data_IF_461499399720
#
_entry.id   IF_461499399720
#
_cell.length_a   1.000
_cell.length_b   1.000
_cell.length_c   1.000
_cell.angle_alpha   90.00
_cell.angle_beta   90.00
_cell.angle_gamma   90.00
#
_symmetry.space_group_name_H-M   'P 1'
#
loop_
_entity.id
_entity.type
_entity.pdbx_description
1 polymer ?
#
# COMPACT_ATOMS: atom_id res chain seq x y z
N UNK A 1 -8.24 12.74 -12.89
CA UNK A 1 -8.74 11.79 -12.50
C UNK A 1 -9.82 10.87 -13.13
N UNK A 2 -10.32 10.04 -13.80
CA UNK A 2 -11.15 9.19 -13.94
C UNK A 2 -12.41 8.88 -12.87
N UNK A 3 -13.33 9.68 -13.39
CA UNK A 3 -14.87 9.12 -12.41
C UNK A 3 -14.77 7.73 -12.34
N UNK A 4 -15.19 7.29 -10.98
CA UNK A 4 -16.06 6.10 -10.61
C UNK A 4 -16.94 6.07 -11.89
N UNK A 5 -17.08 4.85 -12.69
CA UNK A 5 -17.92 4.03 -13.38
C UNK A 5 -17.64 5.66 -15.00
N UNK A 6 -16.82 5.72 -15.33
CA UNK A 6 -16.61 6.49 -16.47
C UNK A 6 -16.67 5.39 -17.45
N UNK A 7 -15.43 4.11 -16.91
CA UNK A 7 -15.39 2.86 -18.56
C UNK A 7 -16.65 2.49 -18.51
N UNK A 8 -17.65 2.22 -17.23
CA UNK A 8 -18.55 1.52 -17.58
C UNK A 8 -19.59 2.20 -18.28
N UNK A 9 -19.58 3.50 -18.13
CA UNK A 9 -20.59 4.25 -19.18
C UNK A 9 -20.32 4.18 -20.72
N UNK A 10 -19.17 4.35 -20.91
CA UNK A 10 -18.66 4.49 -22.12
C UNK A 10 -18.87 3.09 -23.50
N UNK A 11 -19.59 2.30 -22.92
CA UNK A 11 -19.39 0.96 -23.51
C UNK A 11 -18.23 0.18 -24.06
N UNK A 12 -17.54 0.51 -23.46
CA UNK A 12 -15.98 0.09 -23.84
C UNK A 12 -15.54 -1.14 -23.82
N UNK A 13 -14.90 -2.03 -24.25
CA UNK A 13 -14.45 -3.33 -24.00
C UNK A 13 -13.08 -2.70 -23.10
N UNK A 14 -13.10 -3.78 -21.74
CA UNK A 14 -11.55 -3.45 -20.38
C UNK A 14 -11.83 -4.84 -19.71
N UNK A 15 -11.18 -4.51 -19.00
CA UNK A 15 -10.91 -6.09 -18.35
C UNK A 15 -11.63 -6.00 -17.16
N UNK A 16 -12.66 -7.15 -17.40
CA UNK A 16 -13.59 -7.82 -16.54
C UNK A 16 -15.21 -7.40 -17.31
N UNK A 17 -15.25 -7.01 -18.19
CA UNK A 17 -16.30 -6.68 -18.91
C UNK A 17 -17.12 -7.47 -20.29
N UNK A 18 -16.27 -8.00 -20.50
CA UNK A 18 -16.14 -8.87 -21.79
C UNK A 18 -17.62 -8.67 -21.75
N UNK A 19 -18.48 -9.90 -21.34
CA UNK A 19 -19.64 -10.54 -21.49
C UNK A 19 -20.48 -9.41 -21.57
N UNK A 20 -19.93 -8.84 -21.20
CA UNK A 20 -21.68 -7.40 -21.18
C UNK A 20 -21.42 -6.45 -22.38
N UNK A 21 -20.00 -6.41 -22.85
CA UNK A 21 -19.81 -6.22 -24.22
C UNK A 21 -19.95 -7.00 -25.47
N UNK A 22 -19.61 -7.90 -25.63
CA UNK A 22 -20.14 -8.80 -25.93
C UNK A 22 -21.76 -8.76 -26.67
N UNK A 23 -22.75 -9.22 -25.83
CA UNK A 23 -23.86 -8.68 -26.14
C UNK A 23 -23.88 -7.57 -26.55
N UNK A 24 -23.73 -6.40 -26.07
CA UNK A 24 -23.62 -4.93 -26.80
C UNK A 24 -23.18 -5.14 -28.21
N UNK A 25 -22.11 -5.31 -28.59
CA UNK A 25 -21.27 -5.52 -29.71
C UNK A 25 -22.56 -6.63 -30.59
N UNK A 26 -22.80 -7.69 -30.07
CA UNK A 26 -23.93 -8.42 -31.13
C UNK A 26 -24.76 -7.24 -31.36
N UNK A 27 -25.58 -6.82 -30.45
CA UNK A 27 -26.58 -5.53 -31.11
C UNK A 27 -25.88 -4.65 -32.22
N UNK A 28 -25.10 -4.03 -31.85
CA UNK A 28 -24.14 -3.40 -32.78
C UNK A 28 -23.76 -3.85 -34.14
N UNK A 29 -23.67 -4.81 -34.23
CA UNK A 29 -23.18 -5.93 -35.38
C UNK A 29 -24.44 -6.10 -36.28
N UNK A 30 -25.70 -6.87 -35.49
CA UNK A 30 -26.86 -6.82 -36.02
C UNK A 30 -28.18 -5.45 -36.59
N UNK A 31 -27.31 -4.27 -35.98
CA UNK A 31 -27.91 -2.94 -36.63
C UNK A 31 -27.19 -2.63 -37.58
N UNK A 32 -26.04 -3.23 -38.29
CA UNK A 32 -25.45 -2.77 -39.19
C UNK A 32 -25.37 -4.70 -40.47
N UNK A 33 -26.25 -4.93 -40.62
CA UNK A 33 -26.75 -6.17 -40.96
C UNK A 33 -25.50 -6.93 -41.29
N UNK A 34 -24.81 -6.89 -39.91
CA UNK A 34 -23.52 -8.49 -40.26
C UNK A 34 -24.35 -9.47 -38.92
N UNK A 35 -24.20 -10.71 -39.24
CA UNK A 35 -24.37 -11.70 -38.40
C UNK A 35 -23.56 -12.26 -37.65
N UNK A 36 -23.77 -11.80 -36.49
CA UNK A 36 -22.98 -12.21 -35.10
C UNK A 36 -24.32 -12.20 -33.45
N UNK A 37 -23.79 -13.83 -32.69
CA UNK A 37 -24.51 -13.76 -32.02
C UNK A 37 -23.63 -14.23 -30.97
N UNK A 38 -24.02 -13.99 -29.59
CA UNK A 38 -23.61 -14.76 -28.62
C UNK A 38 -23.59 -16.14 -27.90
N UNK A 39 -22.66 -16.81 -27.76
CA UNK A 39 -22.91 -18.08 -27.26
C UNK A 39 -23.64 -18.28 -26.03
N UNK A 40 -23.75 -19.37 -25.10
CA UNK A 40 -24.13 -19.76 -24.13
C UNK A 40 -23.13 -19.60 -22.95
N UNK A 41 -21.64 -19.52 -23.64
CA UNK A 41 -20.34 -19.12 -22.69
C UNK A 41 -20.21 -17.89 -22.45
N UNK A 42 -20.97 -17.10 -23.17
CA UNK A 42 -20.81 -15.36 -23.29
C UNK A 42 -20.09 -14.90 -25.10
N UNK A 43 -19.48 -15.85 -25.24
CA UNK A 43 -18.74 -15.40 -26.36
C UNK A 43 -19.04 -14.58 -27.55
N UNK A 44 -18.83 -13.62 -28.13
CA UNK A 44 -18.84 -13.34 -29.75
C UNK A 44 -18.70 -14.13 -30.78
N UNK A 45 -19.61 -14.13 -31.12
CA UNK A 45 -19.22 -15.74 -32.43
C UNK A 45 -19.56 -14.61 -33.67
N UNK A 46 -18.96 -14.39 -34.57
CA UNK A 46 -18.78 -13.49 -36.41
C UNK A 46 -18.83 -14.39 -37.29
N UNK A 47 -20.06 -14.56 -38.17
CA UNK A 47 -19.42 -15.23 -39.13
C UNK A 47 -19.27 -14.81 -40.41
N UNK A 48 -17.99 -15.07 -40.78
CA UNK A 48 -17.36 -14.18 -41.56
C UNK A 48 -17.44 -15.25 -42.77
N UNK A 49 -17.79 -16.30 -43.01
CA UNK A 49 -18.25 -16.94 -44.52
C UNK A 49 -19.18 -16.21 -45.10
N UNK A 50 -20.30 -15.39 -45.02
CA UNK A 50 -20.76 -14.63 -45.63
C UNK A 50 -20.73 -13.41 -45.79
N UNK A 51 -19.24 -12.36 -45.38
CA UNK A 51 -18.89 -11.04 -45.45
C UNK A 51 -18.02 -11.33 -46.73
N UNK A 52 -18.21 -9.98 -47.43
CA UNK A 52 -18.10 -9.67 -48.15
C UNK A 52 -16.53 -8.87 -48.48
N UNK A 53 -15.56 -8.70 -49.23
CA UNK A 53 -14.14 -8.37 -49.01
C UNK A 53 -14.82 -6.23 -48.28
N UNK A 54 -15.66 -6.07 -48.88
CA UNK A 54 -15.71 -4.88 -48.27
C UNK A 54 -15.96 -4.64 -46.93
N UNK A 55 -16.65 -5.74 -46.47
CA UNK A 55 -17.98 -5.49 -44.86
C UNK A 55 -16.70 -6.09 -43.99
N UNK A 56 -15.27 -6.52 -44.20
CA UNK A 56 -14.22 -6.85 -43.41
C UNK A 56 -13.85 -5.76 -42.73
N UNK A 57 -13.52 -4.79 -43.04
CA UNK A 57 -12.73 -3.50 -42.80
C UNK A 57 -13.55 -3.40 -42.14
N UNK A 58 -14.87 -3.02 -42.19
CA UNK A 58 -15.73 -2.05 -41.66
C UNK A 58 -16.65 -2.88 -40.50
N UNK A 59 -16.67 -3.93 -40.08
CA UNK A 59 -16.76 -5.08 -38.80
C UNK A 59 -16.10 -5.11 -37.85
N UNK A 60 -14.54 -5.28 -38.46
CA UNK A 60 -12.92 -4.54 -37.65
C UNK A 60 -13.50 -3.39 -37.12
N UNK A 61 -13.37 -1.99 -37.84
CA UNK A 61 -13.23 -0.44 -37.04
C UNK A 61 -14.83 -0.52 -36.33
N UNK A 62 -15.87 -1.20 -36.39
CA UNK A 62 -17.13 -0.97 -35.92
C UNK A 62 -16.53 -1.79 -34.40
N UNK A 63 -15.80 -2.81 -33.99
CA UNK A 63 -15.40 -3.68 -32.85
C UNK A 63 -14.27 -3.08 -32.56
N UNK A 64 -13.36 -2.45 -33.15
CA UNK A 64 -12.47 -1.57 -32.69
C UNK A 64 -12.37 -0.31 -31.91
N UNK A 65 -13.37 0.68 -32.25
CA UNK A 65 -14.00 2.05 -31.91
C UNK A 65 -14.32 1.72 -30.46
N UNK A 66 -15.15 0.27 -29.59
CA UNK A 66 -15.22 0.18 -28.44
C UNK A 66 -14.41 -0.76 -28.06
N UNK A 67 -13.18 -0.27 -27.95
CA UNK A 67 -12.11 -0.96 -27.64
C UNK A 67 -11.14 -0.09 -26.50
N UNK A 68 -11.02 -0.26 -25.59
CA UNK A 68 -9.79 0.24 -24.71
C UNK A 68 -8.45 0.28 -25.62
N UNK A 69 -7.99 1.30 -25.71
CA UNK A 69 -6.90 1.45 -25.68
C UNK A 69 -5.39 0.64 -25.62
N UNK A 70 -5.57 0.55 -24.61
CA UNK A 70 -4.70 -0.33 -22.92
C UNK A 70 -5.08 -2.28 -23.60
N UNK A 71 -6.30 -2.53 -24.15
CA UNK A 71 -6.83 -3.74 -24.52
C UNK A 71 -6.16 -4.02 -26.53
N UNK A 72 -6.22 -3.24 -27.14
CA UNK A 72 -6.10 -3.04 -28.67
C UNK A 72 -4.58 -3.10 -28.83
N UNK A 73 -3.68 -2.18 -27.88
CA UNK A 73 -2.58 -2.14 -27.70
C UNK A 73 -1.77 -3.52 -27.63
N UNK A 74 -2.01 -4.36 -27.31
CA UNK A 74 -1.68 -5.97 -27.03
C UNK A 74 -2.05 -7.12 -27.86
N UNK A 75 -2.82 -6.53 -29.19
CA UNK A 75 -3.64 -7.25 -30.26
C UNK A 75 -2.20 -7.07 -31.33
N UNK A 76 -1.90 -7.89 -31.80
CA UNK A 76 -0.97 -8.00 -33.19
C UNK A 76 -1.56 -7.74 -34.46
N UNK A 77 -2.09 -6.75 -35.62
CA UNK A 77 -2.21 -6.22 -36.38
C UNK A 77 -2.94 -6.88 -37.67
N UNK A 78 -2.35 -8.64 -37.50
CA UNK A 78 -2.60 -9.34 -38.62
C UNK A 78 -3.80 -9.99 -37.74
N UNK A 79 -4.09 -10.11 -36.96
CA UNK A 79 -5.46 -10.64 -36.06
C UNK A 79 -6.36 -9.28 -35.68
N UNK A 80 -6.22 -8.43 -35.78
CA UNK A 80 -7.12 -6.72 -36.14
C UNK A 80 -7.90 -7.11 -37.74
N UNK A 81 -7.23 -7.16 -38.75
CA UNK A 81 -7.87 -7.39 -39.97
C UNK A 81 -8.75 -8.54 -39.92
N UNK A 82 -9.03 -9.57 -39.18
CA UNK A 82 -9.67 -10.85 -38.90
C UNK A 82 -10.79 -10.65 -37.65
N UNK A 83 -12.15 -10.03 -37.96
CA UNK A 83 -13.17 -10.16 -36.78
C UNK A 83 -13.29 -11.15 -36.31
N UNK A 84 -13.31 -12.55 -36.29
CA UNK A 84 -13.02 -13.42 -35.64
C UNK A 84 -12.57 -13.71 -34.91
N UNK A 85 -10.74 -13.90 -35.44
CA UNK A 85 -9.32 -14.27 -34.32
C UNK A 85 -9.76 -12.44 -33.65
N UNK A 86 -10.03 -11.61 -34.17
CA UNK A 86 -9.79 -10.07 -33.28
C UNK A 86 -11.24 -10.52 -31.98
N UNK A 87 -12.02 -10.85 -32.26
CA UNK A 87 -13.01 -11.58 -31.26
C UNK A 87 -12.75 -12.40 -30.17
N UNK A 88 -11.94 -13.78 -30.66
CA UNK A 88 -11.18 -14.10 -30.00
C UNK A 88 -9.89 -13.60 -29.16
N UNK A 89 -9.00 -13.19 -29.59
CA UNK A 89 -7.84 -12.01 -29.07
C UNK A 89 -8.39 -11.43 -27.77
N UNK A 90 -9.66 -10.77 -28.01
CA UNK A 90 -10.57 -9.56 -26.99
C UNK A 90 -11.06 -10.50 -25.98
N UNK A 91 -11.33 -11.99 -25.73
CA UNK A 91 -11.94 -12.36 -25.25
C UNK A 91 -10.98 -13.32 -24.15
N UNK A 92 -9.77 -13.02 -24.31
CA UNK A 92 -8.38 -14.07 -23.76
C UNK A 92 -7.62 -12.71 -23.24
N UNK A 93 -7.82 -11.18 -23.69
CA UNK A 93 -7.04 -10.45 -23.14
C UNK A 93 -8.03 -9.26 -22.12
N UNK A 94 -9.47 -9.29 -22.41
CA UNK A 94 -10.50 -9.01 -21.09
C UNK A 94 -10.60 -9.87 -20.34
N UNK A 95 -9.90 -10.76 -19.95
CA UNK A 95 -10.52 -11.58 -18.95
C UNK A 95 -9.67 -10.63 -18.12
N UNK A 96 -10.10 -10.57 -16.37
CA UNK A 96 -9.81 -9.43 -15.26
C UNK A 96 -8.56 -10.21 -15.16
N UNK A 97 -7.84 -9.04 -15.09
CA UNK A 97 -6.46 -9.45 -14.37
C UNK A 97 -6.16 -10.08 -12.76
N UNK A 98 -5.67 -11.23 -12.70
CA UNK A 98 -5.95 -11.72 -11.36
C UNK A 98 -4.54 -11.19 -10.75
N UNK A 99 -4.37 -10.42 -9.43
CA UNK A 99 -3.31 -10.00 -9.11
C UNK A 99 -2.40 -11.58 -8.65
N UNK A 100 -2.97 -12.24 -7.82
CA UNK A 100 -2.47 -13.88 -7.49
C UNK A 100 -2.13 -14.92 -8.75
N UNK A 101 -2.35 -14.68 -10.05
CA UNK A 101 -1.81 -15.31 -10.95
C UNK A 101 -0.47 -14.47 -11.07
N UNK A 102 -0.27 -13.53 -10.70
CA UNK A 102 1.38 -13.32 -10.91
C UNK A 102 2.51 -14.28 -9.99
N UNK A 103 3.67 -14.36 -10.42
CA UNK A 103 4.57 -14.65 -9.80
C UNK A 103 4.93 -13.77 -8.24
N UNK A 104 5.21 -14.58 -6.97
CA UNK A 104 5.53 -13.63 -6.14
C UNK A 104 6.42 -12.54 -5.88
N UNK A 105 6.87 -12.34 -6.32
CA UNK A 105 7.98 -11.61 -6.53
C UNK A 105 8.12 -10.12 -7.26
N UNK A 106 6.77 -10.51 -8.47
CA UNK A 106 6.44 -9.55 -9.20
C UNK A 106 4.97 -8.75 -8.07
N UNK A 107 4.37 -9.59 -7.53
CA UNK A 107 3.20 -9.58 -6.28
C UNK A 107 4.09 -8.38 -5.08
N UNK A 108 5.33 -9.06 -4.82
CA UNK A 108 6.12 -8.19 -3.95
C UNK A 108 6.75 -7.06 -4.22
N UNK A 109 6.92 -6.73 -5.43
CA UNK A 109 7.51 -5.37 -6.42
C UNK A 109 6.31 -4.71 -6.26
N UNK A 110 4.73 -5.47 -6.44
CA UNK A 110 3.89 -4.38 -6.76
C UNK A 110 3.38 -3.99 -5.08
N UNK A 111 3.61 -4.56 -3.88
CA UNK A 111 3.16 -4.24 -2.87
C UNK A 111 4.47 -3.40 -2.20
N UNK A 112 5.19 -3.40 -2.18
CA UNK A 112 6.97 -2.56 -1.65
C UNK A 112 6.11 -1.24 -2.81
N UNK A 113 6.08 -0.85 -4.01
CA UNK A 113 5.45 0.21 -4.51
C UNK A 113 4.51 0.99 -3.76
N UNK A 114 3.24 0.11 -3.56
CA UNK A 114 2.17 0.67 -2.97
C UNK A 114 2.43 1.27 -1.55
N UNK A 115 3.06 0.11 -0.68
CA UNK A 115 3.74 1.14 0.43
C UNK A 115 4.51 1.78 0.65
N UNK A 116 5.36 2.24 -0.21
CA UNK A 116 6.07 3.48 -0.43
C UNK A 116 5.59 4.90 -0.90
N UNK A 117 4.07 4.77 -0.93
CA UNK A 117 3.33 5.53 -0.99
C UNK A 117 2.60 5.79 0.08
N UNK A 118 1.91 4.91 0.70
CA UNK A 118 1.51 4.75 2.06
C UNK A 118 3.07 5.15 3.56
N UNK A 119 3.29 5.87 3.32
CA UNK A 119 4.29 6.33 4.30
C UNK A 119 4.38 6.24 6.06
N UNK A 120 3.63 7.10 6.17
CA UNK A 120 3.14 7.27 7.91
C UNK A 120 2.06 6.45 8.37
N UNK A 121 2.04 6.01 9.35
CA UNK A 121 0.85 5.96 9.98
C UNK A 121 1.29 5.82 11.51
N UNK A 122 0.27 6.93 12.04
CA UNK A 122 0.23 7.87 12.79
C UNK A 122 -0.86 7.23 14.23
N UNK A 123 -0.33 6.55 15.65
CA UNK A 123 -0.88 5.85 16.63
C UNK A 123 -1.12 7.21 17.53
N UNK A 124 -2.03 8.03 18.04
CA UNK A 124 -2.00 8.62 19.16
C UNK A 124 -2.66 8.20 20.71
N UNK A 125 -1.75 8.56 21.43
CA UNK A 125 -2.00 7.87 22.58
C UNK A 125 -2.82 8.89 23.61
N UNK A 126 -3.61 8.82 24.34
CA UNK A 126 -4.27 9.73 25.11
C UNK A 126 -4.33 9.26 26.47
N UNK A 127 -4.26 9.45 27.46
CA UNK A 127 -4.13 9.33 28.86
C UNK A 127 -5.55 8.19 29.35
N UNK A 128 -6.44 7.95 28.81
CA UNK A 128 -7.87 7.53 28.71
C UNK A 128 -7.62 6.30 28.44
N UNK A 129 -6.56 5.33 28.23
CA UNK A 129 -6.24 4.07 27.49
C UNK A 129 -6.95 3.62 26.34
N UNK A 130 -7.16 4.68 25.71
CA UNK A 130 -7.35 4.38 24.21
C UNK A 130 -6.53 4.48 23.57
N UNK A 131 -6.11 4.04 22.56
CA UNK A 131 -5.23 3.72 21.31
C UNK A 131 -5.85 4.28 20.17
N UNK A 132 -6.01 5.17 19.53
CA UNK A 132 -6.33 5.58 18.12
C UNK A 132 -5.81 4.90 17.23
N UNK A 133 -6.20 3.91 16.62
CA UNK A 133 -5.05 3.16 15.59
C UNK A 133 -5.47 3.43 14.55
N UNK A 134 -4.53 3.94 13.33
CA UNK A 134 -5.16 4.05 12.29
C UNK A 134 -5.61 2.93 11.67
N UNK A 135 -6.43 2.62 10.56
CA UNK A 135 -7.52 1.62 9.94
C UNK A 135 -6.24 1.17 8.93
N UNK A 136 -5.96 -0.22 9.19
CA UNK A 136 -5.17 -0.65 8.64
C UNK A 136 -5.15 -0.43 7.18
N UNK A 137 -3.88 -0.49 6.28
CA UNK A 137 -3.98 -0.03 4.68
C UNK A 137 -4.96 -1.45 3.83
N UNK A 138 -5.71 -0.76 2.69
CA UNK A 138 -6.83 -1.66 2.13
C UNK A 138 -6.38 -2.65 1.99
N UNK A 139 -4.84 -2.91 1.19
CA UNK A 139 -3.77 -3.55 0.84
C UNK A 139 -3.95 -4.86 1.75
N UNK A 140 -4.08 -4.73 3.09
CA UNK A 140 -3.86 -5.96 3.84
C UNK A 140 -5.35 -6.64 4.24
N UNK A 141 -6.25 -5.51 3.30
CA UNK A 141 -7.80 -6.03 3.89
C UNK A 141 -8.43 -6.87 2.69
N UNK A 142 -7.85 -7.04 1.56
CA UNK A 142 -8.05 -7.67 0.05
C UNK A 142 -8.26 -9.24 0.60
N UNK A 143 -7.28 -10.33 0.98
CA UNK A 143 -7.24 -11.39 1.08
C UNK A 143 -6.56 -12.08 2.08
N UNK A 144 -6.32 -12.73 2.41
CA UNK A 144 -5.22 -14.11 3.70
C UNK A 144 -4.25 -13.82 3.14
N UNK A 145 -3.98 -14.08 1.61
CA UNK A 145 -2.71 -15.03 1.09
C UNK A 145 -2.25 -13.32 0.26
N UNK A 146 -2.95 -12.51 0.21
CA UNK A 146 -2.17 -10.86 -0.02
C UNK A 146 -1.68 -10.09 1.29
N UNK A 147 -2.35 -10.23 2.47
CA UNK A 147 -1.83 -9.76 3.68
C UNK A 147 -0.86 -10.71 4.27
N UNK A 148 -0.72 -11.89 4.12
CA UNK A 148 0.73 -12.91 4.75
C UNK A 148 1.58 -12.05 3.85
N UNK A 149 1.47 -12.19 2.60
CA UNK A 149 2.87 -11.16 1.85
C UNK A 149 3.07 -9.95 2.18
N UNK A 150 2.02 -9.45 1.82
CA UNK A 150 2.25 -7.74 2.22
C UNK A 150 2.64 -7.21 3.47
N UNK A 151 1.95 -8.37 4.68
CA UNK A 151 1.75 -7.75 5.88
C UNK A 151 3.88 -7.19 6.40
N UNK A 152 4.67 -8.07 6.10
CA UNK A 152 6.01 -7.78 6.31
C UNK A 152 7.15 -6.64 5.41
N UNK A 153 6.41 -6.45 4.11
CA UNK A 153 6.49 -4.95 3.56
C UNK A 153 5.77 -3.75 4.19
N UNK A 154 4.70 -3.70 4.21
CA UNK A 154 4.22 -3.05 5.03
C UNK A 154 4.86 -2.27 6.45
N UNK A 155 5.32 -2.98 7.38
CA UNK A 155 6.08 -3.50 8.56
C UNK A 155 7.10 -2.42 8.30
N UNK A 156 7.67 -2.77 7.29
CA UNK A 156 9.47 -2.43 6.48
C UNK A 156 9.28 -1.19 5.98
N UNK A 157 8.56 -0.98 5.45
CA UNK A 157 8.45 0.40 4.56
C UNK A 157 7.61 1.57 4.58
N UNK A 158 6.70 1.21 5.80
CA UNK A 158 6.02 1.97 6.62
C UNK A 158 6.58 2.86 8.20
N UNK A 159 6.87 4.19 8.03
CA UNK A 159 7.37 4.99 9.31
C UNK A 159 5.88 4.91 10.20
N UNK A 160 6.05 4.08 11.51
CA UNK A 160 5.17 3.64 12.43
C UNK A 160 5.17 5.73 13.29
N UNK A 161 4.51 6.32 13.31
CA UNK A 161 4.47 7.35 14.29
C UNK A 161 3.52 7.72 16.01
N UNK A 162 4.73 7.21 16.82
CA UNK A 162 3.64 7.35 18.18
C UNK A 162 3.51 8.41 18.60
N UNK A 163 2.71 9.28 18.60
CA UNK A 163 1.85 10.38 19.22
C UNK A 163 1.46 10.67 20.74
N UNK A 164 2.39 11.20 22.07
CA UNK A 164 2.21 11.29 23.13
C UNK A 164 1.42 12.43 23.24
N UNK A 165 0.51 12.47 23.81
CA UNK A 165 -0.48 13.72 23.67
C UNK A 165 -0.66 14.53 25.56
N UNK A 166 -0.26 15.36 25.59
CA UNK A 166 -1.36 15.75 27.28
C UNK A 166 -2.37 16.54 26.91
N UNK A 167 -3.63 15.34 27.91
CA UNK A 167 -5.10 16.17 28.09
C UNK A 167 -4.99 17.76 28.68
N UNK A 168 -5.63 18.26 28.40
CA UNK A 168 -5.68 19.65 29.21
C UNK A 168 -6.10 19.43 30.77
N UNK A 169 -5.35 20.25 31.49
CA UNK A 169 -5.39 19.77 32.94
C UNK A 169 -5.42 18.87 34.24
N UNK A 170 -4.31 17.41 33.49
CA UNK A 170 -3.69 16.70 33.55
C UNK A 170 -2.29 17.33 34.59
N UNK A 171 -1.80 16.60 35.99
CA UNK A 171 -0.85 16.84 36.04
C UNK A 171 0.12 15.93 35.49
N UNK A 172 1.08 15.92 34.91
CA UNK A 172 1.91 14.43 34.32
C UNK A 172 2.98 14.80 35.94
N UNK A 173 3.45 13.56 36.47
CA UNK A 173 4.20 13.21 37.34
C UNK A 173 6.11 13.42 36.62
N UNK A 174 5.70 13.39 35.55
CA UNK A 174 7.27 13.74 35.15
C UNK A 174 7.41 12.25 34.64
N UNK A 175 6.92 11.60 34.86
CA UNK A 175 7.55 10.13 34.89
C UNK A 175 7.67 9.48 33.45
N UNK A 176 8.79 9.26 32.66
CA UNK A 176 8.72 7.99 32.03
C UNK A 176 8.19 6.64 31.88
N UNK A 177 7.42 6.60 32.46
CA UNK A 177 6.60 4.96 33.14
C UNK A 177 5.80 5.18 32.03
N UNK A 178 4.70 5.97 31.76
CA UNK A 178 3.30 6.25 30.67
C UNK A 178 3.68 5.48 29.29
N UNK A 179 4.96 6.55 28.88
CA UNK A 179 4.99 6.25 27.21
C UNK A 179 5.87 4.83 27.12
N UNK A 180 6.59 4.83 28.25
CA UNK A 180 7.32 2.78 27.77
C UNK A 180 6.21 2.20 27.81
N UNK A 181 5.31 2.20 28.82
CA UNK A 181 4.11 1.01 28.93
C UNK A 181 2.66 1.40 27.73
N UNK A 182 2.62 2.20 27.31
CA UNK A 182 2.13 2.60 26.09
C UNK A 182 2.93 2.06 24.97
N UNK A 183 4.03 2.18 24.74
CA UNK A 183 4.57 1.76 23.89
C UNK A 183 4.93 -0.05 23.50
N UNK A 184 4.63 -0.74 24.98
CA UNK A 184 5.07 -2.00 25.00
C UNK A 184 3.74 -2.64 24.86
N UNK A 185 2.80 -2.14 25.12
CA UNK A 185 1.39 -2.17 24.93
C UNK A 185 1.27 -2.51 23.27
N UNK A 186 1.91 -1.22 22.78
CA UNK A 186 1.51 -0.87 21.50
C UNK A 186 2.19 -2.21 20.72
N UNK A 187 3.64 -2.37 21.04
CA UNK A 187 4.04 -3.39 20.70
C UNK A 187 3.45 -5.24 20.29
N UNK A 188 2.96 -5.04 21.81
CA UNK A 188 2.33 -6.17 22.15
C UNK A 188 1.03 -6.56 21.61
N UNK A 189 0.23 -5.22 20.94
CA UNK A 189 -1.11 -5.66 20.67
C UNK A 189 -1.56 -4.99 19.55
N UNK A 190 -0.73 -3.84 18.52
CA UNK A 190 -0.42 -3.04 17.50
C UNK A 190 0.23 -4.26 16.68
N UNK A 191 1.32 -4.01 16.88
CA UNK A 191 2.46 -4.81 16.05
C UNK A 191 2.45 -6.19 15.85
N UNK A 192 2.71 -6.44 17.19
CA UNK A 192 2.37 -8.00 17.32
C UNK A 192 3.36 -9.07 16.97
N UNK A 193 3.11 -9.74 15.60
CA UNK A 193 4.17 -10.71 14.95
C UNK A 193 4.89 -10.09 13.73
N UNK A 194 4.32 -8.22 13.71
CA UNK A 194 5.26 -7.40 12.56
C UNK A 194 5.97 -6.82 13.12
N UNK A 195 6.37 -7.04 14.55
CA UNK A 195 7.70 -5.83 15.41
C UNK A 195 9.19 -6.44 14.81
N UNK A 196 9.04 -7.68 14.47
CA UNK A 196 10.26 -8.16 14.01
C UNK A 196 10.91 -7.41 12.31
N UNK A 197 9.44 -6.91 11.54
CA UNK A 197 9.67 -6.00 10.54
C UNK A 197 9.64 -4.55 10.45
N UNK A 198 9.66 -3.93 11.23
CA UNK A 198 9.47 -2.60 11.80
C UNK A 198 10.98 -1.76 11.52
N UNK A 199 11.01 -1.02 10.76
CA UNK A 199 12.38 -0.75 10.19
C UNK A 199 12.64 0.62 10.42
N UNK A 200 11.43 1.65 10.95
CA UNK A 200 11.34 2.77 11.65
C UNK A 200 10.61 3.46 12.27
N UNK A 201 10.62 4.23 13.55
CA UNK A 201 9.76 4.26 14.31
C UNK A 201 10.11 6.00 15.13
N UNK A 202 9.21 6.69 14.81
CA UNK A 202 9.07 8.25 15.04
C UNK A 202 8.14 8.36 16.24
N UNK A 203 8.48 8.77 17.27
CA UNK A 203 8.36 9.10 18.56
C UNK A 203 8.08 10.11 19.09
N UNK A 204 6.70 10.77 19.13
CA UNK A 204 6.33 12.32 19.38
C UNK A 204 5.89 12.66 20.26
N UNK A 205 6.29 13.83 21.40
CA UNK A 205 6.03 13.79 22.69
C UNK A 205 5.82 14.92 22.59
N UNK A 206 4.19 15.35 23.00
CA UNK A 206 3.97 17.37 22.93
C UNK A 206 3.82 17.55 24.43
N UNK A 207 4.70 18.44 24.82
CA UNK A 207 4.31 19.37 26.23
C UNK A 207 3.69 20.42 25.85
N UNK A 208 2.50 21.20 26.18
CA UNK A 208 1.87 22.26 26.25
C UNK A 208 2.90 22.79 25.26
N UNK A 209 4.42 23.73 25.67
CA UNK A 209 5.54 24.25 24.72
C UNK A 209 6.63 23.40 25.33
N UNK A 210 7.50 22.97 25.11
CA UNK A 210 8.02 22.23 23.00
C UNK A 210 7.64 21.34 22.78
N UNK A 211 7.79 20.83 21.95
CA UNK A 211 7.45 19.34 20.82
C UNK A 211 8.93 18.09 20.95
N UNK A 212 9.07 17.51 21.52
CA UNK A 212 10.21 16.56 21.09
C UNK A 212 9.87 15.72 20.34
N UNK A 213 10.45 15.21 19.30
CA UNK A 213 10.36 14.22 18.18
C UNK A 213 12.09 13.64 18.08
N UNK A 214 11.70 12.40 18.08
CA UNK A 214 13.37 11.49 18.07
C UNK A 214 12.54 10.48 16.80
N UNK A 215 13.39 9.78 15.73
CA UNK A 215 13.22 8.86 14.91
C UNK A 215 14.31 7.79 14.67
N UNK A 216 14.21 6.61 15.21
CA UNK A 216 14.71 5.28 15.00
C UNK A 216 14.78 4.90 13.82
N UNK A 217 15.75 4.54 13.00
CA UNK A 217 15.80 3.71 11.89
C UNK A 217 16.70 2.78 11.98
N UNK A 218 16.60 1.15 11.40
CA UNK A 218 17.34 0.44 11.39
C UNK A 218 17.63 0.07 10.20
N UNK A 219 18.69 0.63 9.60
CA UNK A 219 19.36 0.39 7.79
C UNK A 219 20.06 -0.78 8.01
N UNK A 220 19.93 -1.77 6.88
CA UNK A 220 20.78 -2.69 6.57
C UNK A 220 22.52 -2.60 6.37
N UNK A 221 22.52 -0.99 6.40
CA UNK A 221 24.04 -0.80 5.65
C UNK A 221 24.20 0.23 7.03
N UNK A 222 23.55 1.07 7.90
CA UNK A 222 24.21 1.80 8.65
C UNK A 222 23.98 1.31 10.04
N UNK A 223 23.19 0.10 10.44
CA UNK A 223 22.82 -0.21 11.29
C UNK A 223 21.57 0.28 11.81
N UNK A 224 21.45 0.46 13.28
CA UNK A 224 20.52 1.37 14.43
C UNK A 224 20.86 2.64 14.43
N UNK A 225 20.22 4.06 13.73
CA UNK A 225 20.77 5.65 13.59
C UNK A 225 19.19 5.79 14.14
N UNK A 226 19.88 7.03 14.99
CA UNK A 226 19.07 8.32 15.61
C UNK A 226 18.61 9.33 15.21
N UNK A 227 17.94 10.29 14.98
CA UNK A 227 17.38 11.51 14.10
C UNK A 227 16.40 12.28 14.87
N UNK A 228 16.87 13.48 15.71
CA UNK A 228 16.71 14.52 15.81
C UNK A 228 15.51 15.04 14.72
N UNK A 229 13.96 15.70 15.38
CA UNK A 229 13.52 16.85 14.13
C UNK A 229 13.53 18.22 15.58
N UNK A 230 14.32 18.64 15.40
CA UNK A 230 13.64 19.91 15.84
C UNK A 230 12.67 20.71 15.14
N UNK A 231 11.93 21.10 15.36
CA UNK A 231 10.51 21.55 15.35
C UNK A 231 9.79 22.56 15.72
N UNK A 232 10.03 24.33 15.53
CA UNK A 232 10.17 25.04 16.19
C UNK A 232 11.34 25.46 16.58
N UNK A 233 11.56 26.97 16.69
CA UNK A 233 13.14 27.69 16.97
C UNK A 233 13.73 27.45 18.59
N UNK A 234 12.97 26.69 19.64
CA UNK A 234 13.66 26.10 20.50
C UNK A 234 14.08 25.00 20.59
N UNK A 235 15.50 25.23 20.96
CA UNK A 235 16.71 23.62 21.12
C UNK A 235 15.96 22.81 22.15
N UNK A 236 15.40 21.49 21.70
CA UNK A 236 14.44 20.69 22.37
C UNK A 236 15.60 19.89 23.35
N UNK A 237 16.80 19.46 22.63
CA UNK A 237 17.50 18.79 23.41
C UNK A 237 19.25 19.49 23.55
N UNK A 238 19.24 19.54 24.65
CA UNK A 238 20.93 19.58 24.62
C UNK A 238 21.31 18.91 23.81
N UNK A 239 22.97 19.40 23.26
CA UNK A 239 24.46 18.37 22.89
C UNK A 239 24.33 17.13 23.88
N UNK A 240 24.56 17.45 25.43
CA UNK A 240 24.79 16.34 26.09
C UNK A 240 23.46 15.53 25.86
N UNK A 241 22.46 15.96 25.32
CA UNK A 241 20.69 15.18 25.88
C UNK A 241 21.46 13.93 24.64
N UNK A 242 21.67 15.01 23.13
CA UNK A 242 21.89 14.01 22.01
C UNK A 242 22.95 12.80 22.43
N UNK A 243 24.29 13.28 22.99
CA UNK A 243 24.93 12.87 22.71
C UNK A 243 24.95 11.20 23.75
N UNK A 244 24.23 11.77 25.14
CA UNK A 244 23.56 10.51 25.62
C UNK A 244 23.20 9.29 25.19
N UNK A 245 21.86 9.83 23.92
CA UNK A 245 21.39 9.24 23.01
C UNK A 245 21.79 8.71 22.34
N UNK A 246 23.06 8.49 21.50
CA UNK A 246 24.11 8.28 20.71
C UNK A 246 24.87 7.48 21.35
N UNK A 247 25.41 7.51 22.34
CA UNK A 247 25.91 6.36 23.22
C UNK A 247 24.90 5.43 23.54
N UNK A 248 23.58 5.59 23.67
CA UNK A 248 22.25 4.21 24.14
C UNK A 248 22.48 3.97 22.92
N UNK A 249 21.99 4.22 21.68
CA UNK A 249 22.26 3.96 20.51
C UNK A 249 23.19 2.75 20.58
N UNK A 250 24.01 3.30 20.48
CA UNK A 250 25.98 2.54 20.02
C UNK A 250 25.46 1.02 21.01
N UNK A 251 25.08 1.24 22.42
CA UNK A 251 24.90 0.36 23.19
C UNK A 251 23.97 -0.58 22.80
N UNK A 252 22.78 -0.37 22.62
CA UNK A 252 21.32 -0.84 21.88
C UNK A 252 21.65 -1.63 20.25
N UNK A 253 22.37 -1.26 19.39
CA UNK A 253 23.17 -1.58 18.26
C UNK A 253 23.79 -3.15 19.03
N UNK A 254 24.69 -3.15 19.04
CA UNK A 254 25.76 -4.21 20.08
C UNK A 254 24.55 -5.21 20.37
N UNK A 255 23.80 -4.95 21.30
CA UNK A 255 22.83 -5.83 21.73
C UNK A 255 22.03 -6.62 20.49
N UNK A 256 21.88 -5.88 19.86
CA UNK A 256 20.85 -6.29 18.16
C UNK A 256 21.50 -6.81 17.43
N UNK A 257 23.05 -6.32 17.50
CA UNK A 257 24.14 -7.53 16.89
C UNK A 257 23.49 -8.94 17.47
N UNK A 258 24.30 -8.98 18.86
CA UNK A 258 24.56 -10.26 19.85
C UNK A 258 23.53 -10.80 19.53
N UNK A 259 22.03 -10.29 19.43
CA UNK A 259 21.02 -11.51 20.08
C UNK A 259 20.24 -11.40 18.98
N UNK A 260 20.76 -11.41 17.25
CA UNK A 260 19.58 -11.05 16.12
C UNK A 260 18.89 -10.51 16.31
N UNK A 261 18.82 -8.63 17.17
CA UNK A 261 17.26 -8.34 17.09
C UNK A 261 17.32 -7.63 15.51
N UNK A 262 15.58 -7.52 15.32
CA UNK A 262 15.88 -6.73 14.09
C UNK A 262 14.66 -5.22 14.36
N UNK A 263 13.56 -5.64 14.43
CA UNK A 263 12.82 -4.03 14.87
C UNK A 263 12.40 -3.66 16.14
N UNK A 264 12.72 -5.22 16.47
CA UNK A 264 12.79 -5.95 18.15
C UNK A 264 13.80 -4.44 19.07
N UNK A 265 14.90 -3.86 18.56
CA UNK A 265 15.50 -2.57 18.86
C UNK A 265 15.11 -1.45 19.06
N UNK A 266 14.09 -1.33 17.84
CA UNK A 266 13.24 0.07 18.02
C UNK A 266 12.77 0.60 19.41
N UNK A 267 11.86 -1.37 20.16
CA UNK A 267 11.10 -1.04 20.67
C UNK A 267 12.16 -1.24 22.06
N UNK A 268 13.54 -1.46 21.92
CA UNK A 268 14.31 -1.82 23.22
C UNK A 268 14.98 -0.40 23.53
N UNK A 269 15.75 0.02 21.87
CA UNK A 269 15.95 1.53 22.37
C UNK A 269 15.11 2.76 22.74
N UNK A 270 13.97 2.15 23.01
CA UNK A 270 12.78 3.71 23.54
C UNK A 270 12.17 3.11 25.08
N UNK A 271 12.60 1.42 25.06
CA UNK A 271 11.91 1.82 26.77
C UNK A 271 12.89 0.60 27.82
N UNK A 272 14.62 1.30 27.13
CA UNK A 272 15.09 0.33 27.95
C UNK A 272 16.00 1.52 29.36
N UNK A 273 16.21 3.06 28.40
CA UNK A 273 16.25 4.14 28.88
C UNK A 273 15.27 5.11 28.92
N UNK A 274 14.14 5.16 29.72
CA UNK A 274 13.13 6.16 29.97
C UNK A 274 13.52 7.27 30.28
N UNK A 275 14.66 7.87 31.20
CA UNK A 275 15.22 9.25 31.29
C UNK A 275 15.96 9.85 30.23
N UNK A 276 16.14 9.29 29.01
CA UNK A 276 16.50 9.79 28.37
C UNK A 276 15.57 10.55 26.92
N UNK A 277 14.30 10.73 27.42
CA UNK A 277 12.90 11.07 26.88
C UNK A 277 12.46 12.44 28.10
N UNK A 278 13.23 12.43 29.20
CA UNK A 278 12.14 13.75 30.32
C UNK A 278 13.16 14.51 29.72
N UNK A 279 12.49 15.77 29.18
CA UNK A 279 13.25 17.38 29.01
C UNK A 279 13.61 17.51 30.63
N UNK A 280 14.30 18.24 30.22
CA UNK A 280 14.90 19.02 31.49
C UNK A 280 13.80 20.19 31.99
N UNK A 281 13.64 19.49 33.28
CA UNK A 281 12.28 20.31 34.20
C UNK A 281 12.76 22.16 34.10
#
# INVERSE_FOLDING_TARGET
MATPGLLTRSGMLYEGNYTSWAKRMEAILEMHDIEAYTNEKGNLCIFNGDLTTAELPKTTTLITNLISKGILGRISDSRKDDPEALAHSLRALAKPFRLNDLPPELRGRIYSIWFKSARRHTYTFFKSKSISSPKPPSMLLVSRATRLEALPLFYRSSEFQLHFTRSQGEKFDGRATYPVAMMRRWAEVGVKAGVRDLRRLCVRRQYRHPVVVVTLDVNKNKGLAVNFEEKDAVRLFTSEQKESWKKHIEQVEADRQALGLLGEALILAFTSKPELWETPG
#
